data_IF_645089283874
#
_entry.id   IF_645089283874
#
_cell.length_a   1.000
_cell.length_b   1.000
_cell.length_c   1.000
_cell.angle_alpha   90.00
_cell.angle_beta   90.00
_cell.angle_gamma   90.00
#
_symmetry.space_group_name_H-M   'P 1'
#
loop_
_entity.id
_entity.type
_entity.pdbx_description
1 polymer ?
#
# COMPACT_ATOMS: atom_id res chain seq x y z
N UNK A 1 10.46 5.34 6.75
CA UNK A 1 11.48 3.85 5.79
C UNK A 1 11.14 2.22 6.44
N UNK A 2 11.48 1.65 5.87
CA UNK A 2 11.72 0.12 6.77
C UNK A 2 12.65 0.41 7.45
N UNK A 3 14.15 0.77 7.94
CA UNK A 3 14.69 0.96 8.13
C UNK A 3 15.02 1.55 9.65
N UNK A 4 13.65 2.27 9.80
CA UNK A 4 13.05 2.76 10.81
C UNK A 4 12.40 1.62 12.06
N UNK A 5 11.57 0.96 10.78
CA UNK A 5 10.78 -0.26 11.43
C UNK A 5 11.28 -1.38 11.88
N UNK A 6 11.09 -1.65 13.83
CA UNK A 6 12.03 -2.56 14.15
C UNK A 6 11.14 -3.76 13.33
N UNK A 7 10.09 -4.36 13.05
CA UNK A 7 9.39 -5.06 12.90
C UNK A 7 9.37 -5.68 11.23
N UNK A 8 10.38 -4.56 10.93
CA UNK A 8 10.70 -4.40 9.11
C UNK A 8 12.05 -5.79 8.79
N UNK A 9 12.15 -6.49 8.07
CA UNK A 9 13.31 -7.32 8.10
C UNK A 9 14.35 -6.61 7.46
N UNK A 10 15.54 -7.10 7.99
CA UNK A 10 16.36 -6.28 8.04
C UNK A 10 17.39 -7.01 6.90
N UNK A 11 17.99 -6.11 5.50
CA UNK A 11 18.48 -6.64 4.48
C UNK A 11 19.44 -5.67 4.05
N UNK A 12 19.93 -6.33 2.73
CA UNK A 12 20.99 -5.44 1.87
C UNK A 12 19.69 -4.61 0.72
N UNK A 13 18.45 -4.88 0.94
CA UNK A 13 17.80 -4.46 -0.42
C UNK A 13 17.11 -3.50 0.27
N UNK A 14 16.83 -3.20 1.49
CA UNK A 14 16.71 -1.64 2.06
C UNK A 14 17.08 -0.57 1.50
N UNK A 15 16.03 0.39 0.98
CA UNK A 15 16.71 1.58 0.86
C UNK A 15 16.76 2.70 1.94
N UNK A 16 17.10 3.94 1.84
CA UNK A 16 17.00 5.19 2.11
C UNK A 16 15.75 6.25 1.96
N UNK A 17 15.13 6.70 3.32
CA UNK A 17 14.01 7.78 3.12
C UNK A 17 14.75 8.56 3.96
N UNK A 18 15.32 9.88 3.51
CA UNK A 18 15.75 11.08 3.80
C UNK A 18 15.12 12.55 4.04
N UNK A 19 14.87 13.38 4.88
CA UNK A 19 13.75 13.89 5.11
C UNK A 19 14.46 15.30 5.82
N UNK A 20 14.36 16.08 4.52
CA UNK A 20 15.63 17.71 4.77
C UNK A 20 13.76 18.70 5.07
N UNK A 21 14.13 19.53 6.10
CA UNK A 21 12.99 20.79 6.67
C UNK A 21 13.81 21.74 6.52
N UNK A 22 13.48 22.70 5.50
CA UNK A 22 14.18 23.68 5.34
C UNK A 22 13.26 25.14 5.24
N UNK A 23 13.00 26.07 6.15
CA UNK A 23 12.60 27.62 5.83
C UNK A 23 12.08 27.58 4.47
N UNK A 24 10.76 28.12 3.93
CA UNK A 24 10.78 28.05 3.04
C UNK A 24 11.40 29.00 1.61
N UNK A 25 12.66 30.09 2.34
CA UNK A 25 13.06 31.04 1.29
C UNK A 25 14.84 29.63 1.07
N UNK A 26 15.06 28.89 2.41
CA UNK A 26 15.98 28.42 2.20
C UNK A 26 15.77 26.85 1.40
N UNK A 27 14.86 26.53 1.24
CA UNK A 27 14.38 25.34 0.38
C UNK A 27 14.12 25.93 -1.23
N UNK A 28 13.39 27.06 -1.56
CA UNK A 28 13.89 27.54 -3.05
C UNK A 28 14.72 27.66 -3.35
N UNK A 29 15.41 28.32 -2.22
CA UNK A 29 17.00 28.51 -2.97
C UNK A 29 17.77 27.28 -3.32
N UNK A 30 17.88 26.15 -2.41
CA UNK A 30 18.42 24.92 -2.44
C UNK A 30 17.80 24.35 -3.52
N UNK A 31 16.61 24.30 -3.93
CA UNK A 31 16.05 23.71 -5.17
C UNK A 31 16.02 24.16 -6.62
N UNK A 32 16.84 25.73 -6.29
CA UNK A 32 17.04 26.52 -7.66
C UNK A 32 16.15 26.84 -8.17
N UNK A 33 14.66 27.61 -7.45
CA UNK A 33 13.87 28.20 -7.27
C UNK A 33 13.99 29.40 -7.22
N UNK A 34 13.58 30.39 -8.03
CA UNK A 34 13.11 32.14 -7.39
C UNK A 34 11.75 32.08 -7.60
N UNK A 35 11.20 33.31 -6.86
CA UNK A 35 9.89 33.51 -6.86
C UNK A 35 8.82 33.10 -7.76
N UNK A 36 9.24 33.08 -9.10
CA UNK A 36 8.23 32.80 -9.66
C UNK A 36 7.70 31.91 -10.68
N UNK A 37 9.23 30.66 -10.30
CA UNK A 37 9.29 29.42 -10.80
C UNK A 37 8.39 28.72 -10.27
N UNK A 38 7.37 28.08 -10.29
CA UNK A 38 6.86 26.52 -9.91
C UNK A 38 7.67 25.43 -8.88
N UNK A 39 7.15 25.07 -8.45
CA UNK A 39 8.00 23.56 -7.21
C UNK A 39 8.38 22.67 -8.34
N UNK A 40 7.28 22.31 -9.41
CA UNK A 40 7.29 21.34 -10.00
C UNK A 40 9.07 21.46 -10.76
N UNK A 41 9.57 22.90 -10.77
CA UNK A 41 10.52 23.03 -12.01
C UNK A 41 11.96 22.74 -11.07
N UNK A 42 11.82 21.71 -9.89
CA UNK A 42 12.77 21.97 -8.90
C UNK A 42 13.65 21.07 -9.40
N UNK A 43 15.10 21.77 -8.99
CA UNK A 43 16.39 21.12 -9.51
C UNK A 43 16.70 20.22 -8.14
N UNK A 44 17.41 18.83 -8.54
CA UNK A 44 18.03 17.82 -8.01
C UNK A 44 19.77 18.71 -6.94
N UNK A 45 19.31 18.79 -5.76
CA UNK A 45 20.48 19.82 -5.05
C UNK A 45 21.80 19.54 -5.47
N UNK A 46 22.84 20.18 -6.03
CA UNK A 46 23.85 19.73 -6.15
C UNK A 46 24.63 19.07 -4.63
N UNK A 47 24.70 19.09 -3.66
CA UNK A 47 25.16 18.41 -2.32
C UNK A 47 25.25 17.01 -2.75
N UNK A 48 23.88 16.74 -3.02
CA UNK A 48 23.50 14.96 -3.24
C UNK A 48 24.71 14.43 -4.08
N UNK A 49 25.71 15.26 -4.89
CA UNK A 49 26.78 14.55 -5.08
C UNK A 49 27.48 13.98 -4.45
N UNK A 50 27.74 14.60 -3.44
CA UNK A 50 28.62 14.08 -2.20
C UNK A 50 28.73 12.55 -2.21
N UNK A 51 27.32 12.20 -1.75
CA UNK A 51 26.72 10.54 -1.61
C UNK A 51 27.23 9.57 -2.13
N UNK A 52 28.14 9.77 -3.74
CA UNK A 52 28.52 9.20 -4.94
C UNK A 52 27.87 9.63 -6.09
N UNK A 53 28.22 8.99 -6.45
CA UNK A 53 28.40 8.88 -8.25
C UNK A 53 26.95 8.34 -8.51
N UNK A 54 25.86 9.08 -8.89
CA UNK A 54 24.36 8.89 -9.67
C UNK A 54 24.11 8.38 -10.85
N UNK A 55 23.85 7.24 -10.80
CA UNK A 55 23.32 6.26 -12.09
C UNK A 55 21.92 6.84 -12.77
N UNK A 56 21.03 7.32 -12.18
CA UNK A 56 19.98 8.12 -12.45
C UNK A 56 19.20 8.58 -11.44
N UNK A 57 17.99 9.38 -11.55
CA UNK A 57 16.72 9.83 -10.71
C UNK A 57 15.73 10.09 -11.36
N UNK A 58 14.38 9.98 -10.71
CA UNK A 58 13.80 10.73 -10.97
C UNK A 58 13.09 11.91 -9.83
N UNK A 59 12.43 12.77 -10.52
CA UNK A 59 11.46 13.82 -9.46
C UNK A 59 10.17 13.61 -9.92
N UNK A 60 9.59 13.04 -9.11
CA UNK A 60 8.47 12.66 -9.33
C UNK A 60 7.06 14.00 -9.50
N UNK A 61 7.40 14.62 -8.63
CA UNK A 61 6.83 16.36 -8.37
C UNK A 61 7.11 17.20 -9.73
N UNK A 62 7.64 16.76 -10.47
CA UNK A 62 8.21 17.62 -11.95
C UNK A 62 7.94 16.36 -13.01
N UNK A 63 7.38 15.31 -12.93
CA UNK A 63 6.33 14.61 -13.83
C UNK A 63 4.90 15.57 -14.57
N UNK A 64 4.84 15.48 -15.84
CA UNK A 64 4.09 16.17 -16.59
C UNK A 64 2.70 15.00 -16.42
N UNK A 65 3.01 13.51 -16.92
CA UNK A 65 2.35 12.45 -17.12
C UNK A 65 1.43 11.86 -15.80
N UNK A 66 2.47 11.23 -15.29
CA UNK A 66 2.48 11.13 -13.87
C UNK A 66 1.94 11.92 -12.80
N UNK A 67 0.41 11.81 -11.88
CA UNK A 67 0.41 12.62 -10.65
C UNK A 67 1.76 12.25 -9.46
N UNK A 68 1.79 13.03 -9.01
CA UNK A 68 2.91 12.74 -7.85
C UNK A 68 1.90 12.36 -6.45
N UNK A 69 2.17 11.81 -5.50
CA UNK A 69 1.64 11.29 -4.33
C UNK A 69 2.15 12.14 -2.81
N UNK A 70 2.94 13.55 -2.95
CA UNK A 70 3.41 14.31 -2.00
C UNK A 70 2.54 15.40 -1.61
N UNK A 71 2.78 15.61 -0.50
CA UNK A 71 1.93 17.18 -0.68
C UNK A 71 2.27 18.54 -1.23
N UNK A 72 1.22 19.11 -1.02
CA UNK A 72 1.46 20.47 -1.87
C UNK A 72 2.55 20.95 -0.96
N UNK A 73 3.62 21.56 -2.52
CA UNK A 73 5.34 22.32 -2.18
C UNK A 73 6.38 21.46 -1.03
N UNK A 74 6.05 20.03 -1.40
CA UNK A 74 7.09 19.16 -1.28
C UNK A 74 7.50 18.71 -2.33
N UNK A 75 8.78 18.58 -1.95
CA UNK A 75 9.98 17.82 -3.48
C UNK A 75 10.38 16.29 -3.02
N UNK A 76 10.66 15.83 -4.31
CA UNK A 76 11.69 14.61 -3.96
C UNK A 76 12.39 13.95 -4.61
N UNK A 77 13.43 13.28 -4.50
CA UNK A 77 14.28 13.12 -5.87
C UNK A 77 14.99 11.63 -5.18
N UNK A 78 14.01 10.63 -5.98
CA UNK A 78 14.11 9.39 -5.55
C UNK A 78 15.50 8.88 -6.88
N UNK A 79 16.86 8.91 -5.98
CA UNK A 79 18.35 8.83 -6.68
C UNK A 79 18.85 7.18 -6.13
N UNK A 80 18.96 6.35 -7.53
CA UNK A 80 20.32 5.65 -7.47
C UNK A 80 21.35 5.79 -7.88
N UNK A 81 22.03 5.39 -6.86
CA UNK A 81 23.94 5.44 -7.18
C UNK A 81 24.35 4.34 -7.54
N UNK A 82 25.48 4.69 -8.20
CA UNK A 82 26.13 3.58 -9.17
C UNK A 82 26.80 2.22 -8.12
N UNK A 83 26.65 2.31 -6.45
CA UNK A 83 27.14 1.62 -5.81
C UNK A 83 26.00 0.42 -5.68
N UNK A 84 24.86 0.70 -6.15
CA UNK A 84 23.43 0.08 -6.15
C UNK A 84 22.71 0.81 -4.66
N UNK A 85 22.60 1.72 -3.68
CA UNK A 85 22.14 2.14 -3.05
C UNK A 85 21.42 2.84 -3.80
N UNK A 86 19.95 3.24 -2.71
CA UNK A 86 18.92 4.17 -3.28
C UNK A 86 18.47 4.76 -2.19
N UNK A 87 18.01 6.14 -2.26
CA UNK A 87 17.80 7.02 -1.75
C UNK A 87 16.81 8.11 -2.08
N UNK A 88 15.72 8.20 -1.49
CA UNK A 88 14.37 8.57 -1.56
C UNK A 88 15.20 10.14 -0.76
N UNK A 89 15.42 11.10 -1.23
CA UNK A 89 14.89 12.67 -0.64
C UNK A 89 14.31 13.15 -0.62
N UNK A 90 13.62 13.76 0.18
CA UNK A 90 12.16 14.34 0.70
C UNK A 90 12.42 16.08 1.02
N UNK A 91 12.31 17.02 0.25
CA UNK A 91 12.73 18.57 0.40
C UNK A 91 11.05 19.26 0.95
N UNK A 92 11.13 19.65 2.19
CA UNK A 92 10.26 19.92 2.83
C UNK A 92 9.66 21.22 3.59
N UNK A 93 9.46 22.38 3.03
CA UNK A 93 9.33 23.75 4.10
C UNK A 93 8.62 23.42 5.67
N UNK A 94 9.14 23.52 6.59
CA UNK A 94 9.71 23.45 7.91
C UNK A 94 8.17 23.66 8.88
N UNK A 95 7.29 24.54 7.86
CA UNK A 95 5.93 24.95 8.37
C UNK A 95 5.04 23.46 8.10
N UNK A 96 5.65 22.50 7.38
CA UNK A 96 4.51 21.42 7.33
C UNK A 96 5.36 20.37 8.17
N UNK A 97 6.22 20.50 9.12
CA UNK A 97 6.52 19.69 9.85
C UNK A 97 5.06 18.94 11.00
N UNK A 98 4.23 19.65 11.30
CA UNK A 98 3.23 19.87 12.01
C UNK A 98 2.21 18.22 11.47
N UNK A 99 2.28 18.24 9.92
CA UNK A 99 1.45 17.18 9.11
C UNK A 99 2.23 16.15 9.05
N UNK A 100 4.01 16.23 9.01
CA UNK A 100 4.97 15.23 8.37
C UNK A 100 4.08 14.18 8.80
N UNK A 101 4.07 13.84 10.46
CA UNK A 101 4.07 12.49 10.46
C UNK A 101 2.50 11.74 10.36
N UNK A 102 1.58 12.32 9.82
CA UNK A 102 -0.16 12.00 9.01
C UNK A 102 0.53 11.24 8.14
N UNK A 103 1.60 11.54 7.27
CA UNK A 103 2.02 11.36 6.04
C UNK A 103 3.38 10.11 6.50
N UNK A 104 4.34 10.38 6.63
CA UNK A 104 5.55 9.58 7.40
C UNK A 104 5.32 9.46 8.86
N UNK A 105 4.43 8.46 9.26
CA UNK A 105 4.15 8.18 10.83
C UNK A 105 5.56 7.21 11.27
N UNK A 106 6.26 6.79 10.71
CA UNK A 106 8.09 6.34 10.96
C UNK A 106 8.76 6.57 10.32
N UNK A 107 9.28 7.52 11.71
CA UNK A 107 10.78 8.81 11.07
C UNK A 107 11.27 9.04 12.13
N UNK A 108 12.36 8.47 11.73
CA UNK A 108 13.63 9.13 13.09
C UNK A 108 14.34 10.24 12.62
N UNK A 109 14.21 11.11 14.14
CA UNK A 109 14.82 12.70 13.93
C UNK A 109 16.35 12.21 14.13
N UNK A 110 17.31 12.70 12.60
CA UNK A 110 18.78 12.50 12.74
C UNK A 110 19.50 13.45 13.57
N UNK A 111 19.19 15.03 12.82
CA UNK A 111 19.68 15.81 13.38
C UNK A 111 18.94 17.17 13.88
N UNK A 112 18.20 17.77 14.43
CA UNK A 112 17.12 18.37 14.65
C UNK A 112 18.05 20.05 15.94
N UNK A 113 18.16 21.26 14.99
CA UNK A 113 18.81 22.48 14.97
C UNK A 113 17.96 23.30 16.14
N UNK A 114 17.14 22.74 16.03
CA UNK A 114 15.86 24.04 16.81
C UNK A 114 14.71 23.61 17.92
N UNK A 115 15.31 22.19 18.31
CA UNK A 115 14.60 20.86 18.66
C UNK A 115 13.04 20.82 18.61
N UNK A 116 12.68 21.35 17.27
CA UNK A 116 10.69 20.69 16.74
C UNK A 116 10.83 19.85 16.93
N UNK A 117 11.47 18.36 17.05
CA UNK A 117 11.02 17.27 16.36
C UNK A 117 10.61 16.39 18.31
N UNK A 118 9.18 16.87 18.29
CA UNK A 118 8.97 16.63 19.82
C UNK A 118 7.85 14.86 19.59
N UNK A 119 7.48 14.33 18.96
CA UNK A 119 6.89 13.12 18.36
C UNK A 119 7.88 11.84 19.48
N UNK A 120 7.26 11.04 19.57
CA UNK A 120 7.57 9.61 20.29
C UNK A 120 7.02 8.76 18.91
N UNK A 121 7.82 7.75 18.61
CA UNK A 121 7.43 7.22 17.61
C UNK A 121 6.26 5.83 17.76
N UNK A 122 5.55 6.01 17.11
CA UNK A 122 4.49 4.66 17.62
C UNK A 122 5.10 3.59 16.60
N UNK A 123 5.64 2.51 17.07
CA UNK A 123 6.15 1.10 16.79
C UNK A 123 5.14 0.87 16.19
N UNK A 124 4.01 0.38 15.89
CA UNK A 124 2.81 -0.52 16.00
C UNK A 124 1.89 0.73 15.06
N UNK A 125 1.96 1.58 14.53
CA UNK A 125 1.44 1.86 13.10
C UNK A 125 0.69 1.50 12.20
N UNK A 126 1.53 0.40 11.27
CA UNK A 126 1.54 -0.28 10.55
C UNK A 126 1.33 -1.99 11.19
N UNK A 127 1.19 -2.06 12.08
CA UNK A 127 0.40 -3.08 12.54
C UNK A 127 -1.32 -3.49 12.06
N UNK A 128 -1.59 -4.99 12.36
CA UNK A 128 -2.81 -5.48 12.01
C UNK A 128 -3.92 -4.56 13.22
N UNK A 129 -4.93 -3.62 12.07
CA UNK A 129 -6.10 -2.79 13.11
C UNK A 129 -6.93 -4.36 13.89
N UNK A 130 -7.20 -3.80 14.91
CA UNK A 130 -8.69 -4.66 15.17
C UNK A 130 -9.73 -4.52 14.22
N UNK A 131 -10.46 -5.19 13.52
CA UNK A 131 -11.72 -4.88 12.98
C UNK A 131 -12.07 -4.49 13.88
N UNK A 132 -13.28 -3.40 13.45
CA UNK A 132 -14.75 -3.12 13.92
C UNK A 132 -15.94 -3.72 12.75
N UNK A 133 -16.91 -4.01 13.24
CA UNK A 133 -17.96 -4.54 12.61
C UNK A 133 -17.96 -3.17 11.29
N UNK A 134 -17.87 -2.02 11.14
CA UNK A 134 -17.59 -1.39 10.13
C UNK A 134 -16.90 -1.58 9.23
N UNK A 135 -15.28 -1.76 9.61
CA UNK A 135 -14.72 -2.28 8.62
C UNK A 135 -15.09 -3.91 8.16
N UNK A 136 -15.24 -4.92 8.44
CA UNK A 136 -16.09 -6.06 8.17
C UNK A 136 -16.65 -5.93 7.41
N UNK A 137 -17.77 -4.99 7.27
CA UNK A 137 -18.98 -5.28 6.44
C UNK A 137 -18.64 -4.52 4.98
N UNK A 138 -17.18 -3.52 5.09
CA UNK A 138 -17.24 -2.83 4.19
C UNK A 138 -16.37 -3.81 3.27
N UNK A 139 -15.33 -4.38 3.66
CA UNK A 139 -14.54 -5.34 2.96
C UNK A 139 -15.25 -6.53 2.40
N UNK A 140 -16.17 -7.24 3.22
CA UNK A 140 -17.23 -7.74 2.61
C UNK A 140 -17.97 -7.50 1.34
N UNK A 141 -18.78 -6.46 1.21
CA UNK A 141 -19.11 -5.53 0.23
C UNK A 141 -18.25 -5.19 -0.64
N UNK A 142 -17.42 -4.80 -0.60
CA UNK A 142 -16.04 -4.66 -1.83
C UNK A 142 -15.62 -5.76 -2.46
N UNK A 143 -15.45 -6.88 -1.60
CA UNK A 143 -14.73 -8.29 -1.99
C UNK A 143 -16.30 -8.86 -3.26
N UNK A 144 -17.35 -8.69 -2.91
CA UNK A 144 -18.34 -9.14 -3.77
C UNK A 144 -19.39 -8.10 -4.82
N UNK A 145 -19.01 -6.78 -4.13
CA UNK A 145 -19.36 -5.93 -5.14
C UNK A 145 -18.27 -6.04 -6.60
N UNK A 146 -17.11 -6.52 -6.00
CA UNK A 146 -16.01 -6.25 -7.21
C UNK A 146 -15.86 -7.81 -7.72
N UNK A 147 -16.56 -9.31 -7.51
CA UNK A 147 -17.14 -10.27 -7.65
C UNK A 147 -18.35 -9.91 -9.31
N UNK A 148 -19.09 -9.07 -8.76
CA UNK A 148 -20.29 -8.95 -9.72
C UNK A 148 -19.51 -8.04 -10.87
N UNK A 149 -18.57 -7.24 -10.68
CA UNK A 149 -17.77 -6.46 -11.68
C UNK A 149 -16.88 -7.91 -13.09
N UNK A 150 -16.34 -8.78 -11.80
CA UNK A 150 -15.67 -9.93 -12.72
C UNK A 150 -17.11 -10.48 -13.48
N UNK A 151 -17.28 -10.67 -12.39
CA UNK A 151 -18.63 -11.13 -13.48
C UNK A 151 -18.50 -11.12 -15.44
N UNK A 152 -19.59 -9.58 -14.78
CA UNK A 152 -19.49 -8.59 -16.12
C UNK A 152 -18.25 -8.59 -17.60
N UNK A 153 -16.91 -8.90 -16.65
CA UNK A 153 -15.62 -8.38 -17.58
C UNK A 153 -15.86 -10.01 -18.07
N UNK A 154 -15.97 -10.92 -17.10
CA UNK A 154 -16.03 -12.95 -18.21
C UNK A 154 -16.55 -12.69 -19.23
N UNK A 155 -17.99 -12.41 -19.09
CA UNK A 155 -18.93 -12.60 -19.93
C UNK A 155 -19.04 -11.71 -21.03
N UNK A 156 -18.32 -10.52 -21.06
CA UNK A 156 -17.94 -9.61 -22.20
C UNK A 156 -16.29 -10.27 -23.06
N UNK A 157 -15.93 -11.49 -22.33
CA UNK A 157 -14.30 -12.10 -22.66
C UNK A 157 -13.19 -10.96 -22.75
N UNK A 158 -13.42 -9.96 -21.51
CA UNK A 158 -12.32 -8.77 -21.04
C UNK A 158 -11.08 -9.39 -20.04
N UNK A 159 -10.08 -10.03 -21.11
CA UNK A 159 -8.97 -10.41 -20.67
C UNK A 159 -8.16 -9.77 -19.19
N UNK A 160 -7.97 -8.77 -20.09
CA UNK A 160 -6.99 -7.40 -19.26
C UNK A 160 -8.00 -7.20 -18.21
N UNK A 161 -8.79 -6.52 -17.91
CA UNK A 161 -10.16 -5.95 -17.08
C UNK A 161 -10.40 -7.37 -16.00
N UNK A 162 -10.27 -8.49 -16.83
CA UNK A 162 -10.35 -9.69 -15.52
C UNK A 162 -9.55 -9.99 -14.81
N UNK A 163 -8.22 -9.86 -15.25
CA UNK A 163 -7.71 -10.19 -14.25
C UNK A 163 -7.35 -8.49 -13.56
N UNK A 164 -7.56 -7.64 -14.02
CA UNK A 164 -7.68 -6.06 -12.84
C UNK A 164 -8.52 -6.28 -12.17
N UNK A 165 -9.52 -6.83 -12.16
CA UNK A 165 -10.71 -6.93 -10.80
C UNK A 165 -10.17 -8.24 -10.34
N UNK A 166 -9.61 -9.24 -10.59
CA UNK A 166 -9.05 -10.26 -9.83
C UNK A 166 -7.70 -9.79 -9.10
N UNK A 167 -6.74 -8.71 -8.94
CA UNK A 167 -6.25 -8.51 -8.34
C UNK A 167 -6.62 -7.65 -7.21
N UNK A 168 -7.67 -6.93 -7.60
CA UNK A 168 -8.64 -6.29 -6.74
C UNK A 168 -9.44 -7.23 -5.43
N UNK A 169 -9.58 -8.30 -6.08
CA UNK A 169 -10.19 -9.53 -4.84
C UNK A 169 -9.13 -10.15 -4.18
N UNK A 170 -8.07 -10.46 -4.78
CA UNK A 170 -7.02 -10.84 -3.77
C UNK A 170 -6.57 -9.98 -2.80
N UNK A 171 -6.44 -8.27 -3.06
CA UNK A 171 -6.31 -7.58 -2.25
C UNK A 171 -7.06 -7.42 -0.85
N UNK A 172 -8.67 -7.25 -1.19
CA UNK A 172 -9.89 -7.61 -0.08
C UNK A 172 -9.25 -8.80 0.50
N UNK A 173 -9.16 -9.98 -0.30
CA UNK A 173 -9.31 -11.11 0.56
C UNK A 173 -7.87 -11.36 1.72
N UNK A 174 -7.22 -10.43 1.13
CA UNK A 174 -5.73 -10.31 2.15
C UNK A 174 -6.02 -9.93 2.76
N UNK A 175 -6.74 -8.71 3.17
CA UNK A 175 -7.45 -7.74 4.20
C UNK A 175 -7.99 -8.41 4.93
N UNK A 176 -8.97 -9.42 4.55
CA UNK A 176 -10.13 -10.32 5.54
C UNK A 176 -8.91 -11.51 5.95
N UNK A 177 -7.87 -11.90 5.61
CA UNK A 177 -6.99 -12.76 6.06
C UNK A 177 -6.24 -12.25 7.31
N UNK A 178 -5.78 -10.47 7.38
CA UNK A 178 -5.45 -9.84 7.95
C UNK A 178 -6.09 -10.25 9.17
N UNK A 179 -7.12 -9.89 9.23
CA UNK A 179 -8.14 -9.65 10.09
C UNK A 179 -7.99 -11.11 11.13
N UNK A 180 -8.39 -12.06 10.45
CA UNK A 180 -8.06 -13.70 10.96
C UNK A 180 -6.73 -14.23 11.60
N UNK A 181 -5.82 -13.32 10.96
CA UNK A 181 -4.21 -13.28 11.72
C UNK A 181 -4.09 -12.89 12.88
N UNK A 182 -4.67 -11.11 12.72
CA UNK A 182 -4.94 -10.51 14.10
C UNK A 182 -5.28 -11.10 15.13
N UNK A 183 -6.67 -12.25 14.94
CA UNK A 183 -7.29 -12.81 15.81
C UNK A 183 -6.62 -13.74 16.33
N UNK A 184 -5.96 -14.49 15.62
CA UNK A 184 -5.01 -15.63 16.38
C UNK A 184 -4.29 -15.42 16.61
N UNK A 185 -3.17 -14.69 16.20
CA UNK A 185 -2.09 -14.28 16.29
C UNK A 185 -1.57 -12.98 17.46
N UNK A 186 -2.75 -12.47 17.88
CA UNK A 186 -2.18 -10.80 18.03
C UNK A 186 -2.48 -9.61 17.22
N UNK A 187 -2.63 -8.31 17.89
CA UNK A 187 -3.01 -7.30 16.58
C UNK A 187 -0.97 -6.36 16.71
N UNK A 188 0.02 -6.68 17.28
CA UNK A 188 1.25 -6.52 17.51
C UNK A 188 2.18 -7.14 15.73
N UNK A 189 1.12 -7.43 14.86
CA UNK A 189 2.03 -7.59 13.91
C UNK A 189 1.75 -7.36 12.78
N UNK A 190 3.34 -6.54 12.10
CA UNK A 190 2.94 -6.08 10.74
C UNK A 190 3.67 -7.28 9.56
N UNK A 191 2.38 -7.38 8.79
CA UNK A 191 2.82 -8.14 7.40
C UNK A 191 2.89 -8.04 6.20
N UNK A 192 4.26 -6.61 6.12
CA UNK A 192 4.78 -5.93 5.37
C UNK A 192 3.94 -4.59 4.66
N UNK A 193 4.38 -4.66 3.85
CA UNK A 193 3.80 -3.82 2.82
C UNK A 193 2.51 -4.08 1.93
N UNK A 194 1.40 -4.01 1.89
CA UNK A 194 0.40 -4.81 1.00
C UNK A 194 0.16 -6.08 1.60
N UNK A 195 0.29 -6.25 2.75
CA UNK A 195 0.69 -7.69 3.05
C UNK A 195 1.37 -9.03 3.01
N UNK A 196 2.54 -8.89 2.04
CA UNK A 196 3.72 -9.65 1.85
C UNK A 196 3.48 -10.39 2.45
N UNK A 197 3.53 -10.46 3.63
CA UNK A 197 4.56 -11.72 4.77
C UNK A 197 3.09 -12.59 5.19
N UNK A 198 1.67 -12.25 4.73
CA UNK A 198 0.29 -13.36 5.34
C UNK A 198 0.44 -14.42 5.04
N UNK A 199 1.64 -15.25 3.94
CA UNK A 199 1.53 -16.39 3.64
C UNK A 199 2.36 -17.38 4.86
N UNK A 200 2.96 -16.65 5.71
CA UNK A 200 3.53 -16.97 6.98
C UNK A 200 2.43 -18.01 8.20
N UNK A 201 1.39 -17.21 7.95
CA UNK A 201 0.69 -17.71 8.91
C UNK A 201 -0.73 -18.00 8.60
N UNK A 202 -0.76 -18.75 7.35
CA UNK A 202 -1.70 -19.75 6.86
C UNK A 202 -1.13 -20.76 6.52
N UNK A 203 -2.24 -21.81 6.60
CA UNK A 203 -2.18 -23.44 6.38
C UNK A 203 -1.73 -23.73 5.18
N UNK A 204 -0.89 -24.66 4.46
CA UNK A 204 -0.88 -24.94 3.72
C UNK A 204 -1.64 -25.14 2.02
N UNK A 205 -3.26 -25.89 2.52
CA UNK A 205 -4.37 -25.53 2.05
C UNK A 205 -4.67 -24.31 1.46
N UNK A 206 -4.50 -23.26 2.38
CA UNK A 206 -4.92 -21.62 2.03
C UNK A 206 -3.85 -21.23 1.13
N UNK A 207 -2.65 -21.31 1.43
CA UNK A 207 -1.38 -20.60 0.33
C UNK A 207 -1.37 -21.65 -0.99
N UNK A 208 -1.40 -23.05 -0.84
CA UNK A 208 -2.15 -23.65 -2.61
C UNK A 208 -2.85 -22.58 -3.06
N UNK A 209 -3.95 -22.52 -2.09
CA UNK A 209 -5.00 -21.40 -3.36
C UNK A 209 -4.73 -20.01 -3.50
N UNK A 210 -3.94 -19.56 -2.62
CA UNK A 210 -3.20 -18.19 -2.87
C UNK A 210 -2.66 -17.97 -4.06
N UNK A 211 -1.41 -18.69 -4.41
CA UNK A 211 -0.18 -19.10 -5.14
C UNK A 211 -0.71 -19.16 -6.38
N UNK A 212 -1.67 -20.57 -6.57
CA UNK A 212 -2.16 -20.38 -7.54
C UNK A 212 -3.30 -19.55 -8.15
N UNK A 213 -3.74 -18.79 -7.35
CA UNK A 213 -4.72 -17.72 -7.62
C UNK A 213 -3.96 -16.62 -8.87
N UNK A 214 -2.54 -16.87 -9.05
CA UNK A 214 -1.86 -16.34 -10.32
C UNK A 214 -1.70 -16.91 -11.40
N UNK A 215 -1.87 -18.11 -11.63
CA UNK A 215 -2.05 -18.55 -12.98
C UNK A 215 -3.31 -18.20 -13.56
N UNK A 216 -2.86 -16.98 -14.42
CA UNK A 216 -4.59 -16.14 -15.08
C UNK A 216 -3.96 -16.20 -16.23
N UNK A 217 -3.24 -17.37 -16.96
CA UNK A 217 -3.56 -17.32 -18.66
C UNK A 217 -4.56 -17.61 -19.53
N UNK A 218 -5.48 -17.62 -18.82
CA UNK A 218 -7.21 -17.21 -19.71
C UNK A 218 -8.07 -17.31 -18.99
N UNK A 219 -9.62 -16.90 -19.96
CA UNK A 219 -10.30 -16.35 -19.23
C UNK A 219 -11.17 -17.37 -18.03
N UNK A 220 -10.67 -18.83 -18.82
CA UNK A 220 -11.44 -20.13 -17.85
C UNK A 220 -10.68 -20.37 -16.96
N UNK A 221 -9.23 -19.81 -16.98
CA UNK A 221 -8.93 -19.91 -15.55
C UNK A 221 -8.81 -19.07 -14.31
N UNK A 222 -8.96 -17.62 -14.87
CA UNK A 222 -9.82 -16.60 -14.31
C UNK A 222 -10.83 -16.94 -13.30
N UNK A 223 -11.87 -17.70 -14.27
CA UNK A 223 -13.18 -17.94 -13.46
C UNK A 223 -12.72 -18.64 -12.45
N UNK A 224 -12.29 -20.46 -12.48
CA UNK A 224 -11.73 -21.30 -11.69
C UNK A 224 -11.10 -20.81 -10.95
N UNK A 225 -10.32 -19.45 -10.74
CA UNK A 225 -10.23 -18.89 -9.75
C UNK A 225 -10.31 -17.86 -9.10
N UNK A 226 -11.54 -17.18 -9.72
CA UNK A 226 -12.40 -16.44 -9.17
C UNK A 226 -13.21 -17.07 -7.63
N UNK A 227 -13.88 -18.66 -7.99
CA UNK A 227 -14.22 -19.33 -7.79
C UNK A 227 -13.43 -19.69 -6.06
N UNK A 228 -12.43 -20.35 -6.28
CA UNK A 228 -11.34 -20.56 -5.09
C UNK A 228 -10.87 -19.26 -4.22
N UNK A 229 -11.44 -18.19 -4.86
CA UNK A 229 -10.84 -17.16 -3.61
C UNK A 229 -12.12 -16.58 -3.16
N UNK A 230 -13.46 -16.39 -4.15
CA UNK A 230 -14.65 -16.48 -3.07
C UNK A 230 -14.88 -17.99 -2.36
N UNK A 231 -14.27 -18.97 -1.94
CA UNK A 231 -14.76 -19.90 -1.47
C UNK A 231 -13.63 -19.57 0.16
N UNK A 232 -12.35 -19.03 -0.13
CA UNK A 232 -11.38 -19.06 0.51
C UNK A 232 -12.01 -17.62 1.46
N UNK A 233 -12.25 -16.60 0.94
CA UNK A 233 -13.18 -15.49 1.24
C UNK A 233 -14.28 -15.86 2.02
N UNK A 234 -15.39 -16.18 1.98
CA UNK A 234 -16.04 -16.73 2.88
C UNK A 234 -16.34 -17.70 3.76
N UNK A 235 -14.92 -18.61 3.69
CA UNK A 235 -14.99 -19.37 5.17
C UNK A 235 -14.16 -18.19 6.11
N UNK A 236 -13.29 -17.71 5.64
CA UNK A 236 -12.71 -16.39 6.54
C UNK A 236 -13.32 -15.83 7.06
N UNK A 237 -14.43 -14.81 5.57
CA UNK A 237 -15.81 -13.97 6.73
C UNK A 237 -16.35 -14.61 8.29
N UNK A 238 -16.71 -15.94 7.94
CA UNK A 238 -17.83 -16.92 8.68
C UNK A 238 -16.57 -16.88 10.40
N UNK A 239 -15.28 -17.11 9.65
CA UNK A 239 -14.15 -17.35 10.76
C UNK A 239 -14.19 -15.59 11.77
N UNK A 240 -14.01 -15.06 11.17
CA UNK A 240 -13.71 -13.17 11.75
C UNK A 240 -15.09 -12.53 12.28
N UNK A 241 -16.51 -13.13 11.59
CA UNK A 241 -17.69 -12.93 11.78
C UNK A 241 -17.97 -13.68 13.62
N UNK A 242 -17.67 -15.04 13.34
CA UNK A 242 -17.87 -15.55 14.59
C UNK A 242 -17.01 -15.02 16.04
N UNK A 243 -15.48 -14.57 15.79
CA UNK A 243 -14.88 -14.60 16.55
C UNK A 243 -15.05 -13.02 16.88
N UNK A 244 -15.84 -11.98 16.99
CA UNK A 244 -15.90 -11.01 16.88
C UNK A 244 -17.53 -10.85 17.38
N UNK A 245 -18.43 -11.73 16.90
CA UNK A 245 -20.17 -11.31 17.16
C UNK A 245 -19.91 -10.44 16.26
N UNK A 246 -19.80 -10.25 15.03
CA UNK A 246 -20.19 -9.06 13.87
C UNK A 246 -21.16 -9.83 12.81
N UNK A 247 -22.31 -8.78 12.86
CA UNK A 247 -23.58 -9.73 11.75
C UNK A 247 -22.84 -9.77 10.06
N UNK A 248 -22.96 -10.99 9.73
CA UNK A 248 -22.78 -11.39 8.41
C UNK A 248 -23.82 -11.07 7.62
N UNK A 249 -24.25 -10.54 6.99
CA UNK A 249 -24.80 -10.25 5.70
C UNK A 249 -24.96 -11.15 4.30
N UNK A 250 -26.14 -11.38 4.11
CA UNK A 250 -25.93 -12.29 2.53
C UNK A 250 -25.39 -11.99 1.34
N UNK A 251 -24.12 -11.49 1.60
CA UNK A 251 -23.64 -11.00 0.23
C UNK A 251 -23.30 -11.88 -0.89
N UNK A 252 -23.45 -13.01 -0.49
CA UNK A 252 -22.59 -14.56 -1.22
C UNK A 252 -23.66 -15.21 -2.09
N UNK A 253 -25.10 -15.01 -0.81
CA UNK A 253 -26.52 -15.59 -1.80
C UNK A 253 -26.68 -14.29 -2.88
N UNK A 254 -26.65 -13.53 -2.56
CA UNK A 254 -27.40 -12.20 -3.06
C UNK A 254 -26.52 -12.01 -4.74
N UNK A 255 -25.26 -11.98 -4.62
CA UNK A 255 -24.23 -11.96 -5.70
C UNK A 255 -24.51 -13.54 -6.60
N UNK A 256 -24.51 -14.01 -5.87
CA UNK A 256 -24.98 -15.61 -6.89
C UNK A 256 -26.04 -15.43 -7.22
N UNK A 257 -27.29 -14.86 -7.07
CA UNK A 257 -28.36 -14.72 -7.94
C UNK A 257 -28.82 -13.66 -9.12
N UNK A 258 -27.63 -12.44 -8.48
CA UNK A 258 -26.91 -11.11 -10.03
C UNK A 258 -26.25 -12.11 -11.02
N UNK A 259 -25.25 -13.18 -10.79
CA UNK A 259 -24.43 -13.89 -11.67
C UNK A 259 -25.60 -14.69 -12.28
N UNK A 260 -26.63 -15.50 -11.62
CA UNK A 260 -27.32 -16.23 -12.27
C UNK A 260 -28.13 -15.28 -13.35
N UNK A 261 -28.55 -14.20 -13.00
CA UNK A 261 -29.18 -13.13 -13.83
C UNK A 261 -28.44 -12.59 -15.13
N UNK A 262 -27.38 -12.07 -14.91
CA UNK A 262 -26.41 -11.66 -15.73
C UNK A 262 -26.10 -12.96 -17.52
N UNK A 263 -25.98 -14.19 -16.67
CA UNK A 263 -26.26 -15.17 -17.47
C UNK A 263 -26.74 -15.31 -18.36
N UNK A 264 -28.20 -14.72 -18.56
CA UNK A 264 -29.35 -14.90 -18.67
C UNK A 264 -29.70 -13.43 -19.90
N UNK A 265 -28.71 -12.81 -19.80
CA UNK A 265 -28.78 -11.43 -20.53
C UNK A 265 -28.14 -11.82 -21.77
#
# INVERSE_FOLDING_TARGET
>A
GSRVNKKAKKDKYQDYDISFFLKSKNLRKLLNLNKSKDIKKAKLPKFIKNFGKILFYQAPESFEFYKADLPKNWVSFLVIFKNGVRVDFKFIPLKSLKHYYKFEPLSKALIDKDQRFKKTQNENVFCIKKPTEKDFDEICNEFYFTFTKLEKALLRKQFIMSNYLLNSMRETLFDMLSFKVGLKFGFEIWLGKQNTDILNFLKQKEIKIILNSFNTTSLEQIEKTRKKLENLFHKNTKFVAKKNDFKLFSYRKNVKKYCKILRKL
#
